data_IF_528497160731
#
_entry.id   IF_528497160731
#
_cell.length_a   1.000
_cell.length_b   1.000
_cell.length_c   1.000
_cell.angle_alpha   90.00
_cell.angle_beta   90.00
_cell.angle_gamma   90.00
#
_symmetry.space_group_name_H-M   'P 1'
#
loop_
_entity.id
_entity.type
_entity.pdbx_description
1 polymer ?
#
# COMPACT_ATOMS: atom_id res chain seq x y z
N UNK A 1 0.97 21.32 11.22
CA UNK A 1 2.39 21.54 10.49
C UNK A 1 2.57 21.00 9.38
N UNK A 2 1.62 21.87 8.06
CA UNK A 2 0.55 21.52 6.70
C UNK A 2 1.83 22.49 5.74
N UNK A 3 2.67 23.31 6.15
CA UNK A 3 2.83 24.32 5.26
C UNK A 3 4.64 23.61 4.88
N UNK A 4 5.17 22.60 4.94
CA UNK A 4 6.15 21.96 4.77
C UNK A 4 6.40 20.75 4.04
N UNK A 5 5.27 20.88 2.87
CA UNK A 5 5.06 19.69 2.08
C UNK A 5 6.23 18.25 1.80
N UNK A 6 7.40 19.05 1.52
CA UNK A 6 8.44 17.94 1.34
C UNK A 6 9.10 17.74 2.41
N UNK A 7 9.04 18.16 3.60
CA UNK A 7 9.90 17.08 5.12
C UNK A 7 8.30 16.37 5.11
N UNK A 8 7.40 16.02 4.54
CA UNK A 8 6.10 15.18 4.82
C UNK A 8 6.59 13.95 3.54
N UNK A 9 7.01 14.16 2.67
CA UNK A 9 7.36 13.61 1.88
C UNK A 9 8.73 12.54 1.74
N UNK A 10 9.58 13.30 2.87
CA UNK A 10 10.82 12.76 3.11
C UNK A 10 10.63 11.61 4.50
N UNK A 11 9.67 11.68 5.33
CA UNK A 11 9.23 11.17 6.20
C UNK A 11 8.04 9.86 5.57
N UNK A 12 7.82 10.06 5.09
CA UNK A 12 6.88 8.81 3.86
C UNK A 12 8.06 8.06 3.47
N UNK A 13 8.52 7.88 2.74
CA UNK A 13 9.46 7.59 2.14
C UNK A 13 10.51 7.12 3.06
N UNK A 14 10.92 7.61 3.46
CA UNK A 14 11.87 7.26 4.66
C UNK A 14 11.00 5.90 5.14
N UNK A 15 9.87 6.19 5.94
CA UNK A 15 9.07 5.26 6.91
C UNK A 15 9.00 4.47 5.47
N UNK A 16 8.56 3.93 4.24
CA UNK A 16 8.87 2.86 3.38
C UNK A 16 9.94 1.99 3.63
N UNK A 17 10.90 2.49 3.41
CA UNK A 17 12.62 1.93 3.22
C UNK A 17 12.66 1.11 4.53
N UNK A 18 12.35 2.37 5.37
CA UNK A 18 13.21 1.64 7.06
C UNK A 18 12.08 1.71 7.96
N UNK A 19 11.19 1.18 7.52
CA UNK A 19 10.22 1.20 8.60
C UNK A 19 10.26 0.88 9.80
N UNK A 20 10.11 1.33 11.11
CA UNK A 20 10.55 0.36 12.58
C UNK A 20 9.37 -0.75 13.07
N UNK A 21 8.24 -0.83 12.20
CA UNK A 21 7.37 -1.53 12.36
C UNK A 21 7.65 -2.99 10.82
N UNK A 22 8.85 -3.70 11.34
CA UNK A 22 8.98 -5.04 10.11
C UNK A 22 7.02 -5.69 10.32
N UNK A 23 6.56 -6.05 10.75
CA UNK A 23 5.98 -6.79 11.42
C UNK A 23 4.68 -6.87 12.16
N UNK A 24 3.93 -7.10 11.60
CA UNK A 24 2.27 -6.75 12.35
C UNK A 24 1.48 -8.42 12.22
N UNK A 25 1.28 -8.71 13.51
CA UNK A 25 0.73 -10.06 14.00
C UNK A 25 -0.79 -10.16 14.28
N UNK A 26 -1.86 -10.43 14.21
CA UNK A 26 -3.22 -10.92 14.41
C UNK A 26 -3.58 -12.32 14.40
N UNK A 27 -4.22 -12.06 15.84
CA UNK A 27 -4.46 -13.97 16.37
C UNK A 27 -5.81 -13.59 15.23
N UNK A 28 -6.13 -15.04 14.50
CA UNK A 28 -7.63 -15.39 14.34
C UNK A 28 -8.48 -15.65 15.41
N UNK A 29 -9.66 -14.97 15.12
CA UNK A 29 -10.62 -14.74 15.87
C UNK A 29 -12.23 -15.62 15.76
N UNK A 30 -11.95 -15.50 14.11
CA UNK A 30 -13.36 -16.47 13.12
C UNK A 30 -12.62 -16.75 12.45
N UNK A 31 -13.04 -17.85 11.60
CA UNK A 31 -12.21 -18.59 10.63
C UNK A 31 -12.08 -17.66 8.74
N UNK A 32 -11.03 -17.20 8.67
CA UNK A 32 -10.81 -16.39 7.48
C UNK A 32 -10.67 -17.03 6.44
N UNK A 33 -11.89 -16.53 5.25
CA UNK A 33 -11.59 -17.10 4.01
C UNK A 33 -10.93 -15.89 3.40
N UNK A 34 -9.90 -16.88 2.47
CA UNK A 34 -9.02 -15.57 1.63
C UNK A 34 -9.71 -15.16 0.13
N UNK A 35 -9.86 -14.17 0.12
CA UNK A 35 -10.34 -14.03 -1.61
C UNK A 35 -9.36 -14.63 -2.66
N UNK A 36 -10.13 -15.21 -3.54
CA UNK A 36 -9.45 -15.81 -4.40
C UNK A 36 -9.09 -17.31 -4.49
N UNK A 37 -9.33 -17.74 -3.29
CA UNK A 37 -8.86 -18.85 -2.89
C UNK A 37 -10.05 -19.98 -2.24
N UNK A 38 -9.77 -21.13 -2.44
CA UNK A 38 -10.65 -22.15 -1.39
C UNK A 38 -10.39 -22.64 -0.01
N UNK A 39 -9.00 -21.49 0.35
CA UNK A 39 -8.25 -21.67 1.65
C UNK A 39 -9.06 -20.85 2.43
N UNK A 40 -9.52 -21.89 4.02
CA UNK A 40 -9.81 -20.93 5.26
C UNK A 40 -8.71 -21.17 6.39
N UNK A 41 -8.42 -19.83 6.75
CA UNK A 41 -7.10 -19.65 8.17
C UNK A 41 -8.42 -20.43 9.49
N UNK A 42 -7.74 -21.20 9.57
CA UNK A 42 -8.84 -21.54 10.89
C UNK A 42 -7.80 -20.41 12.06
N UNK A 43 -8.61 -20.75 13.27
CA UNK A 43 -8.36 -19.97 14.58
C UNK A 43 -7.12 -20.35 15.43
N UNK A 44 -6.19 -21.40 15.05
CA UNK A 44 -4.98 -22.41 15.72
C UNK A 44 -4.17 -21.11 15.31
N UNK A 45 -3.90 -20.37 13.95
CA UNK A 45 -3.41 -19.68 13.11
C UNK A 45 -2.94 -18.63 13.75
N UNK A 46 -1.66 -17.53 13.35
CA UNK A 46 -1.60 -16.46 13.62
C UNK A 46 -1.61 -15.77 12.22
N UNK A 47 -1.92 -14.75 11.68
CA UNK A 47 -1.50 -13.95 10.71
C UNK A 47 -0.53 -12.91 10.81
N UNK A 48 0.28 -12.77 9.83
CA UNK A 48 1.33 -12.29 9.89
C UNK A 48 1.12 -11.17 8.31
N UNK A 49 0.98 -9.87 8.88
CA UNK A 49 1.55 -8.78 7.86
C UNK A 49 2.64 -7.73 7.54
N UNK A 50 3.22 -8.09 6.61
CA UNK A 50 4.86 -7.33 6.63
C UNK A 50 4.77 -6.37 5.76
N UNK A 51 4.76 -4.83 6.25
CA UNK A 51 4.27 -4.02 5.52
C UNK A 51 5.57 -3.35 4.75
N UNK A 52 7.09 -3.77 5.19
CA UNK A 52 8.47 -3.55 4.46
C UNK A 52 8.39 -4.62 3.39
N UNK A 53 7.77 -6.02 3.46
CA UNK A 53 7.93 -6.44 2.32
C UNK A 53 6.78 -6.05 1.18
N UNK A 54 5.52 -5.85 1.64
CA UNK A 54 5.03 -4.75 0.34
C UNK A 54 5.57 -3.93 0.09
N UNK A 55 6.19 -3.02 0.53
CA UNK A 55 6.92 -1.50 0.30
C UNK A 55 8.28 -2.34 -0.56
N UNK A 56 8.62 -2.90 -0.83
CA UNK A 56 9.86 -3.72 -1.37
C UNK A 56 9.41 -4.51 -2.65
N UNK A 57 8.16 -4.60 -2.69
CA UNK A 57 7.85 -5.66 -3.66
C UNK A 57 7.91 -4.75 -5.21
N UNK A 58 8.40 -5.37 -6.29
CA UNK A 58 8.52 -4.69 -7.66
C UNK A 58 7.00 -4.80 -7.91
N UNK A 59 5.60 -5.40 -7.40
CA UNK A 59 4.02 -4.96 -8.05
C UNK A 59 3.78 -4.11 -7.85
N UNK A 60 4.24 -3.23 -6.88
CA UNK A 60 4.15 -2.02 -6.25
C UNK A 60 4.74 -0.64 -6.32
N UNK A 61 6.17 -0.92 -6.08
CA UNK A 61 7.17 -0.16 -6.55
C UNK A 61 7.94 -0.56 -7.75
N UNK A 62 8.13 -0.01 -8.81
CA UNK A 62 8.77 0.14 -9.77
C UNK A 62 10.24 0.27 -9.04
N UNK A 63 11.09 1.18 -8.68
CA UNK A 63 11.79 1.29 -7.91
C UNK A 63 11.48 1.18 -7.09
N UNK A 64 11.75 0.49 -6.53
CA UNK A 64 11.73 -0.51 -4.98
C UNK A 64 12.69 0.03 -4.15
N UNK A 65 13.97 0.16 -4.29
CA UNK A 65 15.32 -0.02 -3.61
C UNK A 65 15.90 1.65 -3.56
N UNK A 66 15.49 2.20 -4.58
CA UNK A 66 16.04 3.61 -4.12
C UNK A 66 15.00 4.70 -3.88
N UNK A 67 15.92 5.72 -2.79
CA UNK A 67 14.94 6.15 -2.01
C UNK A 67 14.95 7.64 -3.46
N UNK A 68 13.49 8.00 -3.42
CA UNK A 68 13.01 9.34 -3.54
C UNK A 68 11.72 10.06 -2.92
N UNK A 69 12.37 11.17 -2.80
CA UNK A 69 10.76 11.75 -1.93
C UNK A 69 9.90 12.58 -3.01
N UNK A 70 10.23 12.84 -4.48
CA UNK A 70 9.42 13.10 -5.43
C UNK A 70 7.78 12.07 -6.01
N UNK A 71 8.74 10.60 -5.04
CA UNK A 71 7.36 9.59 -5.41
C UNK A 71 5.92 10.16 -4.83
N UNK A 72 6.16 10.71 -3.55
CA UNK A 72 4.90 10.95 -2.94
C UNK A 72 4.83 12.79 -3.07
N UNK A 73 5.02 13.35 -4.67
CA UNK A 73 4.16 14.38 -5.16
C UNK A 73 2.77 14.12 -5.91
N UNK A 74 2.03 14.39 -4.79
CA UNK A 74 0.80 14.36 -5.31
C UNK A 74 0.76 15.16 -6.91
N UNK A 75 1.02 14.16 -7.63
CA UNK A 75 0.11 15.52 -9.10
C UNK A 75 -1.53 15.87 -9.16
N UNK A 76 -1.69 16.61 -8.82
CA UNK A 76 -2.21 17.68 -8.94
C UNK A 76 -2.31 17.71 -10.40
N UNK A 77 -2.62 17.09 -11.32
CA UNK A 77 -2.16 17.63 -12.97
C UNK A 77 -3.65 18.59 -12.73
N UNK A 78 -3.55 19.49 -12.52
CA UNK A 78 -4.89 20.24 -13.14
C UNK A 78 -5.43 20.32 -14.70
N UNK A 79 -5.92 19.29 -15.19
CA UNK A 79 -6.51 19.35 -16.41
C UNK A 79 -5.65 19.38 -18.09
N UNK A 80 -4.62 18.72 -18.25
CA UNK A 80 -4.16 18.85 -18.93
C UNK A 80 -4.27 17.10 -20.03
N UNK A 81 -5.38 16.72 -20.68
CA UNK A 81 -5.69 15.58 -21.07
C UNK A 81 -4.76 15.66 -22.05
N UNK A 82 -3.39 14.73 -21.91
CA UNK A 82 -2.41 14.42 -23.06
C UNK A 82 -3.61 13.21 -23.98
N UNK A 83 -3.76 13.65 -25.44
CA UNK A 83 -5.29 13.06 -25.86
C UNK A 83 -4.78 11.63 -26.72
N UNK A 84 -3.35 11.06 -25.92
CA UNK A 84 -3.47 9.25 -26.28
C UNK A 84 -3.32 8.85 -25.71
N UNK A 85 -4.14 8.52 -24.63
CA UNK A 85 -4.59 7.80 -23.26
C UNK A 85 -6.19 7.13 -23.74
N UNK A 86 -6.63 7.05 -25.22
CA UNK A 86 -8.17 6.80 -25.77
C UNK A 86 -7.38 5.51 -26.39
N UNK A 87 -6.25 4.71 -26.61
CA UNK A 87 -5.78 3.65 -27.34
C UNK A 87 -5.52 2.67 -26.72
N UNK A 88 -5.30 2.59 -25.46
CA UNK A 88 -4.96 1.21 -24.43
C UNK A 88 -6.02 0.60 -23.46
N UNK A 89 -6.03 -0.96 -23.55
CA UNK A 89 -7.49 -1.24 -23.30
C UNK A 89 -8.02 -1.27 -21.64
N UNK A 90 -9.37 -1.61 -21.71
CA UNK A 90 -9.73 -1.76 -20.25
C UNK A 90 -8.99 -2.37 -19.16
N UNK A 91 -7.63 -3.05 -19.53
CA UNK A 91 -6.91 -4.00 -18.70
C UNK A 91 -6.09 -3.43 -17.64
N UNK A 92 -5.58 -2.36 -17.71
CA UNK A 92 -4.79 -2.01 -16.52
C UNK A 92 -4.73 -0.42 -16.11
N UNK A 93 -6.27 -1.36 -15.12
CA UNK A 93 -6.93 -0.28 -13.91
C UNK A 93 -6.63 -1.17 -12.73
N UNK A 94 -5.16 -1.26 -12.81
CA UNK A 94 -4.75 -1.54 -11.57
C UNK A 94 -3.49 -1.54 -10.92
N UNK A 95 -2.29 -0.15 -11.53
CA UNK A 95 -1.67 0.22 -10.77
C UNK A 95 -2.23 0.81 -9.23
N UNK A 96 -2.35 -0.12 -7.95
CA UNK A 96 -2.43 0.79 -7.13
C UNK A 96 -1.32 2.24 -6.89
N UNK A 97 -2.49 3.52 -6.51
CA UNK A 97 -1.38 4.44 -6.65
C UNK A 97 -0.74 4.38 -5.34
N UNK A 98 0.40 4.76 -4.88
CA UNK A 98 1.07 4.46 -3.82
C UNK A 98 0.49 4.95 -2.32
N UNK A 99 -0.66 5.86 -2.63
CA UNK A 99 -1.29 6.15 -1.44
C UNK A 99 -2.29 5.05 -1.05
N UNK A 100 -2.39 4.03 -1.80
CA UNK A 100 -3.49 3.07 -0.84
C UNK A 100 -2.59 1.94 -0.31
N UNK A 101 -1.44 1.86 -0.39
CA UNK A 101 -0.58 0.50 0.11
C UNK A 101 -0.45 0.85 1.64
N UNK A 102 -0.79 2.33 2.32
CA UNK A 102 -0.77 2.74 4.06
C UNK A 102 -2.20 2.49 4.14
N UNK A 103 -3.37 2.57 3.23
CA UNK A 103 -4.57 2.36 3.90
C UNK A 103 -4.63 0.71 3.90
N UNK A 104 -3.94 0.11 3.09
CA UNK A 104 -4.66 -1.52 3.42
C UNK A 104 -4.12 -2.21 4.69
N UNK A 105 -3.99 -1.38 5.82
CA UNK A 105 -3.71 -1.70 6.97
C UNK A 105 -5.30 -1.56 7.80
N UNK A 106 -6.10 -0.34 7.18
CA UNK A 106 -7.27 0.05 7.99
C UNK A 106 -8.35 -1.49 7.35
N UNK A 107 -8.26 -2.38 6.34
CA UNK A 107 -8.86 -3.47 5.81
C UNK A 107 -8.61 -4.42 6.58
N UNK A 108 -7.65 -4.04 7.98
CA UNK A 108 -7.08 -5.27 8.74
C UNK A 108 -8.30 -4.67 10.26
N UNK A 109 -8.12 -3.20 10.52
CA UNK A 109 -8.68 -2.80 11.67
C UNK A 109 -10.74 -2.81 11.14
N UNK A 110 -11.10 -3.05 10.36
CA UNK A 110 -12.55 -2.88 10.06
C UNK A 110 -13.20 -4.29 10.78
N UNK A 111 -12.13 -5.13 11.37
CA UNK A 111 -12.58 -6.47 11.70
C UNK A 111 -12.05 -7.01 13.12
N UNK A 112 -11.69 -5.75 14.12
CA UNK A 112 -11.08 -5.90 15.03
C UNK A 112 -11.58 -4.21 16.29
N UNK A 113 -12.72 -4.62 16.26
CA UNK A 113 -13.23 -4.03 17.45
C UNK A 113 -14.17 -4.76 18.38
N UNK A 114 -13.38 -5.12 19.62
CA UNK A 114 -13.91 -5.48 20.72
C UNK A 114 -14.14 -7.24 20.58
#
# INVERSE_FOLDING_TARGET
>A
MDKLRLQQQVSKETLRLHSPIHTLLRKVKNPLSIPGTDWVVPRSHTLLASPLVTSKSKEYFEDRESWSSERWNSQVTPGIWSTTAMALSPLERRVPTCHSVLDDTDAFQHNSLV
#
